data_IF_172835873548
#
_entry.id   IF_172835873548
#
_cell.length_a   1.000
_cell.length_b   1.000
_cell.length_c   1.000
_cell.angle_alpha   90.00
_cell.angle_beta   90.00
_cell.angle_gamma   90.00
#
_symmetry.space_group_name_H-M   'P 1'
#
loop_
_entity.id
_entity.type
_entity.pdbx_description
1 polymer ?
#
# COMPACT_ATOMS: atom_id res chain seq x y z
N UNK A 1 -3.89 -0.70 35.82
CA UNK A 1 -3.01 -0.81 34.12
C UNK A 1 -1.97 -0.30 33.74
N UNK A 2 -1.11 -0.03 33.48
CA UNK A 2 -0.24 0.82 32.54
C UNK A 2 -0.45 0.34 30.80
N UNK A 3 -0.88 0.75 30.16
CA UNK A 3 -0.86 -0.73 28.78
C UNK A 3 0.08 0.64 27.74
N UNK A 4 0.94 0.08 27.16
CA UNK A 4 1.82 -0.14 26.50
C UNK A 4 1.47 -0.35 25.08
N UNK A 5 0.97 0.36 24.07
CA UNK A 5 0.64 0.40 22.65
C UNK A 5 1.52 0.78 21.60
N UNK A 6 2.12 0.09 20.58
CA UNK A 6 2.52 0.29 19.52
C UNK A 6 1.62 0.57 18.25
N UNK A 7 1.14 2.27 18.35
CA UNK A 7 0.21 2.54 17.60
C UNK A 7 -0.04 2.48 16.20
N UNK A 8 1.53 2.34 15.51
CA UNK A 8 1.83 2.83 14.42
C UNK A 8 2.39 0.71 13.83
N UNK A 9 3.04 0.32 14.82
CA UNK A 9 3.41 -1.16 14.46
C UNK A 9 4.92 -0.43 14.20
N UNK A 10 5.33 -0.36 14.74
CA UNK A 10 6.92 0.54 14.19
C UNK A 10 7.84 0.74 15.00
N UNK A 11 7.52 0.31 16.19
CA UNK A 11 8.69 0.05 17.42
C UNK A 11 9.39 -1.43 17.53
N UNK A 12 10.49 -0.55 17.87
CA UNK A 12 11.26 -1.99 17.45
C UNK A 12 11.82 -2.46 19.11
N UNK A 13 12.79 -3.71 18.95
CA UNK A 13 13.12 -4.40 20.96
C UNK A 13 13.62 -3.26 21.75
N UNK A 14 14.76 -2.51 21.21
CA UNK A 14 15.22 -1.36 21.52
C UNK A 14 14.82 -0.27 22.12
N UNK A 15 13.44 0.26 21.60
CA UNK A 15 12.53 0.97 21.86
C UNK A 15 12.01 0.37 23.32
N UNK A 16 11.04 -1.00 23.19
CA UNK A 16 10.82 -1.52 23.84
C UNK A 16 11.54 -1.89 25.69
N UNK A 17 12.58 -1.95 25.15
CA UNK A 17 13.63 -1.64 26.48
C UNK A 17 13.83 -0.27 26.89
N UNK A 18 13.50 0.14 26.36
CA UNK A 18 13.30 1.84 26.93
C UNK A 18 12.42 2.54 27.50
N UNK A 19 11.35 2.05 26.74
CA UNK A 19 10.37 2.55 27.40
C UNK A 19 9.18 1.97 28.77
N UNK A 20 9.86 0.14 28.44
CA UNK A 20 10.07 -0.31 29.94
C UNK A 20 10.82 0.41 31.07
N UNK A 21 11.88 0.46 31.01
CA UNK A 21 12.72 0.86 31.82
C UNK A 21 12.27 2.54 32.30
N UNK A 22 12.00 3.18 31.83
CA UNK A 22 11.45 4.67 31.70
C UNK A 22 9.86 4.51 32.62
N UNK A 23 8.89 3.69 32.22
CA UNK A 23 7.65 3.47 33.10
C UNK A 23 7.79 2.66 33.96
N UNK A 24 8.74 1.80 34.48
CA UNK A 24 8.75 1.18 35.72
C UNK A 24 9.40 2.33 36.66
N UNK A 25 10.59 3.01 36.42
CA UNK A 25 10.82 4.43 37.15
C UNK A 25 9.89 5.37 37.67
N UNK A 26 8.52 5.26 36.56
CA UNK A 26 7.50 6.30 36.73
C UNK A 26 5.87 5.55 37.61
N UNK A 27 5.85 4.48 37.90
CA UNK A 27 4.84 3.84 38.10
C UNK A 27 5.27 2.39 38.75
N UNK A 28 3.89 2.43 40.15
CA UNK A 28 4.09 1.08 40.11
C UNK A 28 3.38 -0.01 39.77
N UNK A 29 2.40 0.58 39.23
CA UNK A 29 1.25 -0.16 38.36
C UNK A 29 1.69 -1.10 37.60
N UNK A 30 1.04 -2.33 37.57
CA UNK A 30 1.12 -3.34 36.10
C UNK A 30 0.91 -2.57 35.10
N UNK A 31 1.86 -3.08 33.94
CA UNK A 31 2.22 -2.49 33.07
C UNK A 31 1.80 -4.13 31.88
N UNK A 32 1.13 -3.30 30.52
CA UNK A 32 0.68 -4.37 29.54
C UNK A 32 1.58 -3.70 28.75
N UNK A 33 1.49 -5.10 27.79
CA UNK A 33 2.35 -4.29 26.09
C UNK A 33 1.17 -5.29 24.96
N UNK A 34 0.33 -3.84 23.91
CA UNK A 34 -0.34 -4.60 22.83
C UNK A 34 0.86 -4.09 21.80
N UNK A 35 1.00 -5.22 20.89
CA UNK A 35 1.92 -5.55 19.83
C UNK A 35 1.26 -5.47 18.27
N UNK A 36 1.27 -3.78 17.25
CA UNK A 36 0.68 -4.40 16.16
C UNK A 36 1.65 -4.83 15.26
N UNK A 37 1.73 -5.35 13.89
CA UNK A 37 2.04 -6.16 13.42
C UNK A 37 2.11 -5.65 11.75
N UNK A 38 2.47 -4.27 12.16
CA UNK A 38 2.85 -3.40 10.27
C UNK A 38 4.36 -3.93 10.17
N UNK A 39 5.47 -3.89 11.24
CA UNK A 39 6.52 -4.63 10.91
C UNK A 39 6.93 -5.75 10.53
N UNK A 40 5.95 -6.60 11.18
CA UNK A 40 5.94 -7.98 11.74
C UNK A 40 6.22 -8.50 12.69
N UNK A 41 6.95 -6.96 13.45
CA UNK A 41 7.57 -7.56 14.72
C UNK A 41 6.91 -7.62 16.23
N UNK A 42 5.46 -7.74 16.15
CA UNK A 42 4.50 -7.63 17.19
C UNK A 42 5.40 -9.36 18.05
N UNK A 43 5.53 -10.35 17.73
CA UNK A 43 6.10 -11.04 18.43
C UNK A 43 7.61 -11.07 19.51
N UNK A 44 8.41 -10.40 18.14
CA UNK A 44 9.44 -10.00 19.36
C UNK A 44 9.52 -9.21 20.27
N UNK A 45 8.55 -7.80 19.97
CA UNK A 45 8.27 -7.14 20.73
C UNK A 45 7.66 -7.69 22.21
N UNK A 46 7.02 -8.15 21.98
CA UNK A 46 5.77 -8.96 22.95
C UNK A 46 6.48 -10.12 24.07
N UNK A 47 7.77 -10.81 23.08
CA UNK A 47 8.83 -11.48 23.87
C UNK A 47 9.80 -10.47 24.82
N UNK A 48 10.43 -9.86 24.07
CA UNK A 48 11.32 -8.11 24.99
C UNK A 48 10.66 -7.95 25.53
N UNK A 49 9.17 -7.36 26.15
CA UNK A 49 8.09 -6.69 27.09
C UNK A 49 8.34 -7.70 28.38
N UNK A 50 7.93 -9.12 27.73
CA UNK A 50 7.87 -10.33 28.84
C UNK A 50 9.34 -10.36 29.17
N UNK A 51 10.18 -10.66 28.95
CA UNK A 51 11.79 -10.69 29.43
C UNK A 51 12.00 -9.71 30.57
N UNK A 52 10.93 -8.16 30.08
CA UNK A 52 11.74 -7.22 30.87
C UNK A 52 10.26 -7.17 32.08
N UNK A 53 9.31 -8.17 32.39
CA UNK A 53 8.98 -8.20 33.54
C UNK A 53 7.39 -7.11 33.45
N UNK A 54 6.95 -7.25 32.27
CA UNK A 54 5.40 -6.67 31.63
C UNK A 54 4.85 -7.52 32.25
N UNK A 55 3.71 -7.51 32.75
CA UNK A 55 2.86 -8.06 33.87
C UNK A 55 1.88 -8.67 32.68
N UNK A 56 1.58 -8.13 31.59
CA UNK A 56 0.42 -8.46 30.69
C UNK A 56 0.58 -7.98 29.29
N UNK A 57 0.60 -9.23 28.46
CA UNK A 57 0.40 -8.95 27.27
C UNK A 57 -0.99 -9.76 26.37
N UNK A 58 -1.36 -9.04 25.50
CA UNK A 58 -2.39 -9.50 24.70
C UNK A 58 -2.00 -9.84 23.03
N UNK A 59 -2.92 -10.66 22.64
CA UNK A 59 -2.89 -11.25 21.19
C UNK A 59 -3.70 -11.77 20.60
N UNK A 60 -4.37 -11.73 19.23
CA UNK A 60 -5.52 -11.73 18.69
C UNK A 60 -5.64 -13.18 17.86
N UNK A 61 -6.93 -13.84 17.87
CA UNK A 61 -6.79 -14.84 16.70
C UNK A 61 -6.46 -14.20 15.58
N UNK A 62 -5.83 -15.28 14.93
CA UNK A 62 -4.96 -14.79 13.29
C UNK A 62 -4.84 -13.70 13.58
N UNK A 63 -4.34 -12.93 14.15
CA UNK A 63 -3.77 -11.26 14.66
C UNK A 63 -4.99 -10.55 14.21
N UNK A 64 -6.17 -11.12 14.34
CA UNK A 64 -7.51 -10.25 14.03
C UNK A 64 -7.18 -8.76 14.13
N UNK A 65 -7.23 -7.85 13.34
CA UNK A 65 -7.15 -5.83 13.99
C UNK A 65 -7.36 -5.26 13.13
N UNK A 66 -7.32 -3.98 13.27
CA UNK A 66 -7.72 -2.78 11.87
C UNK A 66 -6.28 -3.26 10.73
N UNK A 67 -6.26 -2.78 9.65
CA UNK A 67 -4.47 -2.46 8.95
C UNK A 67 -4.31 -4.00 8.60
N UNK A 68 -3.20 -3.99 9.03
CA UNK A 68 -1.89 -4.64 9.34
C UNK A 68 -2.23 -5.87 10.43
N UNK A 69 -3.12 -5.65 11.15
CA UNK A 69 -4.03 -6.50 12.50
C UNK A 69 -2.77 -6.13 13.64
N UNK A 70 -3.04 -7.10 14.89
CA UNK A 70 -2.14 -7.39 15.87
C UNK A 70 -0.94 -8.26 15.73
N UNK A 71 -0.24 -8.90 17.08
CA UNK A 71 0.44 -10.10 17.49
C UNK A 71 -0.67 -10.81 17.01
N UNK A 72 -0.44 -12.10 16.44
CA UNK A 72 -1.18 -13.65 16.39
C UNK A 72 -1.01 -14.24 17.82
N UNK A 73 -2.49 -14.67 18.19
CA UNK A 73 -2.24 -15.54 19.35
C UNK A 73 -1.71 -16.80 19.11
N UNK A 74 -1.94 -17.54 18.07
CA UNK A 74 -1.64 -18.97 17.68
C UNK A 74 -0.01 -18.76 17.66
N UNK A 75 0.30 -17.83 17.03
CA UNK A 75 1.96 -17.28 16.97
C UNK A 75 2.69 -17.56 18.41
N UNK A 76 2.17 -16.33 19.20
CA UNK A 76 2.70 -16.40 20.54
C UNK A 76 2.78 -17.79 21.53
N UNK A 77 1.43 -18.26 21.05
CA UNK A 77 1.19 -19.63 22.25
C UNK A 77 2.27 -20.64 21.87
N UNK A 78 2.48 -20.90 20.10
CA UNK A 78 3.69 -21.63 19.49
C UNK A 78 5.05 -21.42 20.73
N UNK A 79 5.56 -20.37 20.29
CA UNK A 79 6.98 -19.63 20.97
C UNK A 79 6.44 -19.66 22.42
N UNK A 80 5.06 -19.53 23.20
CA UNK A 80 5.18 -20.08 24.47
C UNK A 80 5.31 -21.38 24.73
N UNK A 81 4.99 -22.53 23.93
CA UNK A 81 4.99 -24.06 24.14
C UNK A 81 7.05 -24.10 24.26
N UNK A 82 6.98 -23.67 22.76
CA UNK A 82 8.31 -24.66 22.28
C UNK A 82 9.62 -23.86 23.20
N UNK A 83 9.38 -22.64 24.12
CA UNK A 83 10.48 -22.42 24.70
C UNK A 83 10.52 -21.36 26.08
N UNK A 84 8.86 -21.19 26.74
CA UNK A 84 8.99 -21.08 28.17
C UNK A 84 7.93 -22.29 28.76
N UNK A 85 7.82 -24.04 28.19
CA UNK A 85 7.09 -24.89 28.55
C UNK A 85 5.66 -24.66 28.97
N UNK A 86 4.63 -23.61 28.69
CA UNK A 86 3.40 -23.50 28.50
C UNK A 86 2.90 -24.88 27.77
N UNK A 87 2.07 -25.55 28.52
CA UNK A 87 1.18 -26.09 27.95
C UNK A 87 0.30 -25.82 26.86
N UNK A 88 0.12 -25.76 25.50
CA UNK A 88 -0.90 -26.01 24.50
C UNK A 88 -1.91 -27.16 24.29
N UNK A 89 -2.79 -26.70 23.91
CA UNK A 89 -3.81 -27.50 23.29
C UNK A 89 -3.84 -27.37 21.37
N UNK A 90 -3.14 -27.57 21.14
CA UNK A 90 -3.10 -27.20 19.12
C UNK A 90 -4.13 -28.13 18.57
N UNK A 91 -4.69 -29.01 18.94
CA UNK A 91 -6.27 -29.37 18.23
C UNK A 91 -7.03 -28.30 18.61
N UNK A 92 -7.33 -28.01 20.03
CA UNK A 92 -8.67 -27.00 20.01
C UNK A 92 -8.03 -25.61 19.37
N UNK A 93 -6.96 -25.52 19.47
CA UNK A 93 -6.25 -23.63 18.74
C UNK A 93 -6.54 -23.98 17.06
N UNK A 94 -6.57 -24.99 16.78
CA UNK A 94 -6.86 -25.46 15.42
C UNK A 94 -8.34 -25.21 15.06
N UNK A 95 -9.20 -25.34 15.87
CA UNK A 95 -10.11 -25.71 15.48
C UNK A 95 -10.94 -24.28 16.02
N UNK A 96 -10.15 -23.13 16.98
CA UNK A 96 -10.89 -21.91 16.97
C UNK A 96 -10.30 -21.06 15.50
N UNK A 97 -8.95 -21.47 14.92
CA UNK A 97 -8.36 -20.97 13.57
C UNK A 97 -9.87 -21.39 12.38
N UNK A 98 -9.84 -22.58 12.67
CA UNK A 98 -11.01 -22.87 11.55
C UNK A 98 -12.33 -21.96 11.65
N UNK A 99 -12.61 -21.46 13.40
CA UNK A 99 -13.45 -20.66 12.87
C UNK A 99 -13.64 -19.42 12.86
N UNK A 100 -12.53 -19.06 13.05
CA UNK A 100 -12.15 -17.19 12.55
C UNK A 100 -11.81 -17.17 10.71
N UNK A 101 -11.30 -17.93 10.54
CA UNK A 101 -10.93 -18.01 8.81
C UNK A 101 -11.95 -17.29 8.08
N UNK A 102 -12.60 -17.64 7.96
CA UNK A 102 -13.93 -17.08 7.18
C UNK A 102 -13.52 -15.37 7.50
N UNK A 103 -14.08 -15.24 8.70
CA UNK A 103 -13.70 -13.93 8.91
C UNK A 103 -12.45 -12.73 8.39
N UNK A 104 -11.74 -13.43 8.17
CA UNK A 104 -10.30 -13.55 7.74
C UNK A 104 -9.86 -12.84 6.46
N UNK A 105 -10.56 -13.97 5.80
CA UNK A 105 -11.08 -13.86 4.22
C UNK A 105 -12.11 -12.91 3.91
N UNK A 106 -12.76 -12.65 4.89
CA UNK A 106 -13.91 -11.58 4.21
C UNK A 106 -13.13 -10.03 4.45
N UNK A 107 -12.58 -9.97 5.82
CA UNK A 107 -12.36 -8.53 5.94
C UNK A 107 -10.88 -8.55 5.80
N UNK A 108 -9.89 -9.26 5.15
CA UNK A 108 -8.89 -9.29 4.87
C UNK A 108 -7.33 -8.26 5.73
N UNK A 109 -7.73 -8.65 7.26
CA UNK A 109 -6.32 -8.01 7.86
C UNK A 109 -5.29 -8.62 7.56
N UNK A 110 -4.07 -8.19 8.05
CA UNK A 110 -2.98 -8.76 7.79
C UNK A 110 -2.02 -7.74 7.22
N UNK A 111 -0.64 -7.75 6.76
CA UNK A 111 0.52 -6.57 6.81
C UNK A 111 0.60 -6.55 5.21
N UNK A 112 0.91 -5.41 4.46
CA UNK A 112 1.48 -5.61 3.17
C UNK A 112 2.13 -4.51 3.26
N UNK A 113 3.06 -4.09 1.55
CA UNK A 113 3.76 -2.98 1.72
C UNK A 113 3.05 -1.44 2.63
N UNK A 114 2.13 -1.00 1.70
CA UNK A 114 1.51 0.16 2.29
C UNK A 114 1.55 0.53 3.92
N UNK A 115 1.29 -0.64 4.53
CA UNK A 115 1.01 -1.09 6.07
C UNK A 115 2.63 -0.96 6.45
N UNK A 116 3.51 -1.66 6.03
CA UNK A 116 4.94 -1.50 6.64
C UNK A 116 5.69 -0.38 6.53
N UNK A 117 5.23 0.68 5.33
CA UNK A 117 5.74 1.93 5.01
C UNK A 117 5.46 3.01 6.18
N UNK A 118 3.63 2.74 6.50
CA UNK A 118 3.40 3.38 7.18
C UNK A 118 3.80 3.38 8.85
N UNK A 119 3.80 2.10 9.00
CA UNK A 119 4.38 1.94 10.71
C UNK A 119 5.99 2.27 10.13
N UNK A 120 7.02 1.93 9.47
CA UNK A 120 8.41 1.79 9.63
C UNK A 120 8.28 4.18 9.81
N UNK A 121 7.97 4.75 9.30
CA UNK A 121 7.43 5.97 9.21
C UNK A 121 6.56 6.72 10.44
N UNK A 122 5.95 6.27 10.88
CA UNK A 122 4.81 6.47 12.14
C UNK A 122 3.95 7.03 11.71
N UNK A 123 3.05 6.90 10.34
CA UNK A 123 2.17 7.41 9.47
C UNK A 123 0.72 7.08 10.00
N UNK A 124 -0.19 8.01 10.39
CA UNK A 124 -1.12 7.93 10.80
C UNK A 124 -2.44 6.55 9.69
N UNK A 125 -2.39 5.29 10.26
CA UNK A 125 -3.06 3.97 9.37
C UNK A 125 -4.82 4.28 8.86
N UNK A 126 -5.29 5.73 9.46
CA UNK A 126 -6.67 5.52 8.92
C UNK A 126 -6.61 5.80 7.04
N UNK A 127 -6.47 6.69 6.52
CA UNK A 127 -6.07 6.91 5.05
C UNK A 127 -5.64 5.53 4.45
N UNK A 128 -4.26 4.75 4.91
CA UNK A 128 -3.54 4.32 4.50
C UNK A 128 -4.78 2.90 4.01
N UNK A 129 -5.36 2.56 5.53
CA UNK A 129 -6.30 1.51 4.99
C UNK A 129 -7.56 2.15 4.43
N UNK A 130 -7.98 3.25 4.39
CA UNK A 130 -9.26 3.51 3.45
C UNK A 130 -8.70 3.40 1.80
N UNK A 131 -7.45 4.07 1.42
CA UNK A 131 -6.58 3.84 0.18
C UNK A 131 -6.42 2.07 0.11
N UNK A 132 -6.27 1.25 0.57
CA UNK A 132 -6.13 -0.27 0.36
C UNK A 132 -7.54 -0.65 0.48
N UNK A 133 -8.20 -0.83 1.01
CA UNK A 133 -9.33 -1.06 1.44
C UNK A 133 -10.40 -0.79 -0.14
N UNK A 134 -10.19 0.15 -0.28
CA UNK A 134 -11.34 0.94 -1.62
C UNK A 134 -11.03 0.54 -3.02
N UNK A 135 -9.19 0.15 -2.81
CA UNK A 135 -8.55 -0.97 -4.04
C UNK A 135 -8.59 0.23 -5.68
N UNK A 136 -9.10 1.20 -5.23
CA UNK A 136 -8.76 2.36 -6.60
C UNK A 136 -7.75 2.73 -6.56
N UNK A 137 -6.72 2.44 -5.70
CA UNK A 137 -4.96 3.42 -5.83
C UNK A 137 -3.81 1.81 -6.02
N UNK A 138 -3.37 1.87 -7.30
CA UNK A 138 -2.29 0.51 -6.72
C UNK A 138 -1.20 0.60 -5.50
N UNK A 139 -0.55 -0.10 -5.19
CA UNK A 139 0.20 -0.40 -3.89
C UNK A 139 1.42 1.21 -4.07
N UNK A 140 1.60 1.09 -5.72
CA UNK A 140 2.59 1.76 -6.09
C UNK A 140 2.42 2.98 -6.12
N UNK A 141 1.71 3.69 -5.97
CA UNK A 141 0.37 4.86 -6.18
C UNK A 141 0.19 5.31 -4.27
N UNK A 142 0.26 4.38 -3.69
CA UNK A 142 0.12 4.34 -2.26
C UNK A 142 1.56 4.45 -1.39
N UNK A 143 2.37 3.75 -1.77
CA UNK A 143 3.26 4.21 -1.35
C UNK A 143 4.39 5.21 -1.69
N UNK A 144 4.58 5.79 -3.24
CA UNK A 144 4.71 7.16 -3.51
C UNK A 144 3.88 8.37 -2.73
N UNK A 145 2.58 8.10 -2.21
CA UNK A 145 1.93 9.08 -1.35
C UNK A 145 2.92 9.25 -0.30
N UNK A 146 3.10 7.62 0.80
CA UNK A 146 3.62 7.90 1.78
C UNK A 146 5.04 8.61 1.63
N UNK A 147 5.98 7.81 0.54
CA UNK A 147 6.79 8.98 0.73
C UNK A 147 7.08 10.40 0.75
N UNK A 148 5.95 10.66 -0.30
CA UNK A 148 6.18 12.10 -0.52
C UNK A 148 5.75 13.11 0.86
N UNK A 149 5.30 12.10 1.47
CA UNK A 149 4.54 12.67 2.88
C UNK A 149 5.82 12.48 4.12
N UNK A 150 6.50 11.56 3.97
CA UNK A 150 7.96 11.42 4.61
C UNK A 150 8.77 12.37 4.44
N UNK A 151 9.26 12.95 3.40
CA UNK A 151 10.15 13.80 2.40
C UNK A 151 9.39 15.39 2.31
N UNK A 152 8.17 15.10 2.48
CA UNK A 152 7.54 16.71 3.10
C UNK A 152 7.71 17.03 1.54
N UNK A 153 7.27 16.57 0.49
CA UNK A 153 7.40 16.49 -1.11
C UNK A 153 5.79 17.30 -1.14
N UNK A 154 6.35 18.37 -1.83
CA UNK A 154 5.00 19.02 -2.13
C UNK A 154 4.46 19.62 -3.37
N UNK A 155 3.46 18.97 -3.77
CA UNK A 155 2.56 19.29 -5.15
C UNK A 155 2.61 20.54 -5.55
N UNK A 156 3.56 21.07 -6.26
CA UNK A 156 3.25 22.74 -6.63
C UNK A 156 3.02 22.81 -8.39
N UNK A 157 3.11 22.10 -9.03
CA UNK A 157 3.00 22.42 -10.10
C UNK A 157 1.47 22.05 -10.75
N UNK A 158 1.16 23.51 -11.10
CA UNK A 158 -0.46 23.60 -11.82
C UNK A 158 -0.73 23.68 -12.56
N UNK A 159 -1.47 23.31 -13.68
CA UNK A 159 -1.55 23.32 -15.08
C UNK A 159 -2.67 23.19 -15.03
N UNK A 160 -2.93 24.01 -16.68
CA UNK A 160 -4.31 24.71 -17.05
C UNK A 160 -5.52 22.83 -16.81
N UNK A 161 -6.49 23.42 -17.05
CA UNK A 161 -7.66 22.16 -16.74
C UNK A 161 -7.53 21.83 -18.47
N UNK A 162 -7.55 20.62 -18.30
CA UNK A 162 -7.71 19.25 -19.64
C UNK A 162 -9.23 19.90 -20.64
N UNK A 163 -8.79 20.39 -21.37
CA UNK A 163 -9.94 20.32 -22.19
C UNK A 163 -9.68 20.05 -23.92
N UNK A 164 -10.30 18.90 -24.61
CA UNK A 164 -10.08 18.72 -25.87
C UNK A 164 -10.03 19.43 -27.21
N UNK A 165 -8.94 19.46 -27.80
CA UNK A 165 -9.33 20.63 -28.84
C UNK A 165 -9.90 20.42 -29.77
N UNK A 166 -10.72 19.01 -30.00
CA UNK A 166 -11.86 19.05 -30.70
C UNK A 166 -12.73 17.52 -30.25
N UNK A 167 -14.20 17.38 -30.44
CA UNK A 167 -14.61 16.44 -29.81
C UNK A 167 -14.84 15.07 -31.14
N UNK A 168 -14.23 13.89 -30.95
CA UNK A 168 -14.19 13.01 -31.56
C UNK A 168 -15.48 12.28 -31.46
N UNK A 169 -15.84 11.91 -32.84
CA UNK A 169 -16.39 10.84 -32.86
C UNK A 169 -16.47 9.46 -32.03
N UNK A 170 -14.83 9.05 -32.09
CA UNK A 170 -14.60 7.67 -31.55
C UNK A 170 -13.69 8.02 -30.45
N UNK A 171 -13.49 6.98 -29.62
CA UNK A 171 -12.45 7.15 -28.30
C UNK A 171 -12.34 5.74 -28.40
N UNK A 172 -11.03 5.60 -28.73
CA UNK A 172 -10.16 4.18 -28.29
C UNK A 172 -9.54 4.05 -26.99
N UNK A 173 -9.95 3.41 -25.98
CA UNK A 173 -9.29 3.02 -24.70
C UNK A 173 -8.16 2.42 -24.79
N UNK A 174 -7.19 2.23 -24.58
CA UNK A 174 -5.73 1.02 -24.69
C UNK A 174 -5.32 0.71 -23.29
N UNK A 175 -5.97 -0.03 -22.45
CA UNK A 175 -5.47 -0.69 -20.90
C UNK A 175 -3.91 -1.30 -21.19
N UNK A 176 -3.77 -1.83 -19.97
CA UNK A 176 -2.28 -2.32 -19.25
C UNK A 176 -2.50 -3.93 -19.75
N UNK A 177 -3.47 -4.89 -20.24
CA UNK A 177 -3.74 -5.85 -20.32
C UNK A 177 -2.70 -7.01 -21.26
N UNK A 178 -2.60 -7.73 -21.50
CA UNK A 178 -1.59 -8.56 -22.47
C UNK A 178 -2.33 -8.39 -24.22
N UNK A 179 -3.53 -8.32 -24.01
CA UNK A 179 -4.16 -7.99 -25.28
C UNK A 179 -3.69 -7.19 -26.12
N UNK A 180 -3.65 -6.15 -25.46
CA UNK A 180 -3.00 -4.56 -25.81
C UNK A 180 -1.62 -4.76 -26.66
N UNK A 181 -0.84 -5.84 -26.09
CA UNK A 181 0.18 -6.16 -27.66
C UNK A 181 -0.11 -7.40 -28.56
N UNK A 182 -0.49 -8.36 -27.77
CA UNK A 182 -1.09 -9.30 -28.74
C UNK A 182 -1.69 -9.25 -30.21
N UNK A 183 -2.86 -7.93 -29.59
CA UNK A 183 -3.83 -7.31 -31.16
C UNK A 183 -3.41 -6.14 -31.53
N UNK A 184 -2.14 -5.73 -31.06
CA UNK A 184 -1.25 -4.44 -31.63
C UNK A 184 -1.56 -4.43 -32.93
N UNK A 185 -1.11 -5.10 -33.82
CA UNK A 185 -1.38 -4.90 -35.41
C UNK A 185 -3.13 -4.68 -35.91
N UNK A 186 -3.57 -5.29 -35.60
CA UNK A 186 -5.03 -5.45 -36.04
C UNK A 186 -5.70 -4.18 -35.14
N UNK A 187 -5.27 -3.79 -33.84
CA UNK A 187 -5.16 -2.15 -33.23
C UNK A 187 -5.11 -1.23 -34.16
N UNK A 188 -3.87 -1.11 -34.44
CA UNK A 188 -3.27 -0.18 -35.55
C UNK A 188 -3.73 -0.16 -36.48
N UNK A 189 -3.93 -1.08 -37.17
CA UNK A 189 -4.75 -0.56 -38.95
C UNK A 189 -6.20 -0.38 -38.26
N UNK A 190 -6.82 -0.75 -37.80
CA UNK A 190 -7.93 -0.02 -37.03
C UNK A 190 -8.16 1.44 -37.06
N UNK A 191 -7.25 1.84 -36.09
CA UNK A 191 -6.54 3.57 -36.20
C UNK A 191 -6.12 3.75 -37.21
N UNK A 192 -5.80 3.59 -38.31
CA UNK A 192 -5.62 4.30 -39.51
C UNK A 192 -6.73 3.95 -40.40
N UNK A 193 -7.72 3.34 -40.19
CA UNK A 193 -8.89 3.28 -40.76
C UNK A 193 -9.66 4.45 -40.61
N UNK A 194 -9.68 4.98 -39.56
CA UNK A 194 -10.35 5.52 -38.25
C UNK A 194 -9.83 7.68 -39.22
N UNK A 195 -11.04 8.05 -39.46
CA UNK A 195 -10.85 9.66 -39.96
C UNK A 195 -10.63 10.36 -38.45
N UNK A 196 -11.43 9.95 -37.45
CA UNK A 196 -12.32 11.01 -36.12
C UNK A 196 -12.01 9.82 -34.97
N UNK A 197 -10.78 9.25 -34.68
CA UNK A 197 -10.43 8.97 -33.68
C UNK A 197 -9.81 9.68 -32.82
N UNK A 198 -9.64 9.78 -30.89
CA UNK A 198 -8.47 9.82 -30.54
C UNK A 198 -8.43 8.57 -29.48
N UNK A 199 -6.81 8.53 -29.50
CA UNK A 199 -6.52 7.40 -28.44
C UNK A 199 -6.07 8.08 -27.12
N UNK A 200 -6.64 7.09 -26.10
CA UNK A 200 -6.51 7.53 -24.70
C UNK A 200 -5.70 5.72 -24.36
N UNK A 201 -4.52 6.02 -23.94
CA UNK A 201 -3.83 5.32 -22.76
C UNK A 201 -4.16 5.40 -21.55
N UNK A 202 -4.85 4.12 -20.70
CA UNK A 202 -5.46 3.88 -19.35
C UNK A 202 -4.16 4.08 -18.52
N UNK A 203 -3.00 3.35 -19.72
CA UNK A 203 -1.55 3.15 -18.71
C UNK A 203 -0.62 3.41 -19.56
N UNK A 204 0.51 4.11 -19.48
CA UNK A 204 1.61 3.97 -20.60
C UNK A 204 2.36 2.96 -20.56
N UNK A 205 1.75 1.58 -19.56
CA UNK A 205 2.67 0.24 -19.74
C UNK A 205 3.18 -0.36 -21.38
N UNK A 206 1.91 -0.22 -22.40
CA UNK A 206 2.55 -0.44 -23.29
C UNK A 206 2.82 0.80 -24.60
N UNK A 207 2.37 1.97 -24.18
CA UNK A 207 2.73 2.94 -25.15
C UNK A 207 3.83 3.06 -26.32
N UNK A 208 4.93 2.10 -25.56
CA UNK A 208 6.11 2.24 -26.85
C UNK A 208 5.66 1.54 -27.80
N UNK A 209 4.69 0.51 -28.06
CA UNK A 209 4.05 -0.53 -29.21
C UNK A 209 3.45 0.58 -30.27
N UNK A 210 3.06 1.66 -30.22
CA UNK A 210 2.06 2.02 -30.58
C UNK A 210 2.70 3.79 -31.44
N UNK A 211 3.85 4.24 -30.98
CA UNK A 211 4.49 5.41 -31.42
C UNK A 211 4.36 5.59 -32.49
N UNK A 212 3.90 4.65 -33.38
CA UNK A 212 4.22 5.27 -34.95
C UNK A 212 2.89 5.57 -35.35
N UNK A 213 1.63 5.27 -34.64
CA UNK A 213 0.30 6.00 -34.88
C UNK A 213 -0.07 7.34 -35.30
N UNK A 214 -0.74 7.85 -35.84
CA UNK A 214 -0.93 9.09 -36.49
C UNK A 214 -2.21 9.77 -36.13
N UNK A 215 -3.01 9.52 -35.04
CA UNK A 215 -4.26 9.82 -34.32
C UNK A 215 -4.10 10.55 -32.87
N UNK A 216 -4.65 11.55 -32.76
CA UNK A 216 -4.18 12.48 -31.21
C UNK A 216 -4.53 11.19 -30.21
N UNK A 217 -3.17 11.30 -29.12
CA UNK A 217 -2.63 10.54 -28.30
C UNK A 217 -3.26 11.31 -27.17
N UNK A 218 -3.61 10.27 -26.60
CA UNK A 218 -3.77 10.97 -24.63
C UNK A 218 -3.13 10.33 -23.92
N UNK A 219 -2.27 10.24 -22.45
CA UNK A 219 -1.83 9.43 -21.38
C UNK A 219 -2.52 9.86 -20.28
N UNK A 220 -3.38 9.18 -19.63
CA UNK A 220 -3.98 9.06 -18.35
C UNK A 220 -2.96 8.97 -16.71
N UNK A 221 -1.93 9.69 -16.51
CA UNK A 221 -1.11 9.82 -15.39
C UNK A 221 -1.26 9.89 -14.07
N UNK A 222 -1.95 8.57 -13.54
CA UNK A 222 -1.96 8.51 -12.20
C UNK A 222 -0.72 7.58 -11.75
N UNK A 223 -0.71 8.31 -10.33
CA UNK A 223 0.48 7.30 -9.71
C UNK A 223 1.55 7.82 -10.40
N UNK A 224 2.38 6.67 -10.32
CA UNK A 224 3.78 6.07 -10.90
C UNK A 224 3.79 6.45 -13.26
N UNK A 225 2.69 6.70 -13.20
CA UNK A 225 2.70 5.98 -14.79
C UNK A 225 3.49 7.58 -15.31
N UNK A 226 3.27 8.87 -14.82
CA UNK A 226 4.50 9.56 -15.78
C UNK A 226 5.71 8.96 -15.46
N UNK A 227 6.56 8.47 -14.68
CA UNK A 227 7.63 7.73 -15.06
C UNK A 227 7.43 6.36 -15.58
N UNK A 228 6.66 5.98 -15.66
CA UNK A 228 6.32 4.29 -16.41
C UNK A 228 6.48 4.97 -18.00
N UNK A 229 5.39 5.84 -17.99
CA UNK A 229 5.85 6.76 -19.52
C UNK A 229 7.51 7.28 -20.39
N UNK A 230 7.77 7.96 -19.37
CA UNK A 230 9.42 8.28 -19.62
C UNK A 230 10.24 7.04 -19.45
N UNK A 231 10.14 6.28 -18.68
CA UNK A 231 10.80 5.29 -18.90
C UNK A 231 10.79 3.94 -20.67
N UNK A 232 9.50 4.26 -21.33
CA UNK A 232 8.74 3.24 -21.90
C UNK A 232 8.92 4.16 -23.19
N UNK A 233 8.58 5.21 -23.14
CA UNK A 233 8.87 6.33 -24.34
C UNK A 233 9.98 7.12 -24.56
N UNK A 234 10.66 7.43 -23.64
CA UNK A 234 11.71 8.52 -23.57
C UNK A 234 11.65 9.92 -24.32
N UNK A 235 12.07 11.21 -23.67
CA UNK A 235 11.59 12.28 -23.72
C UNK A 235 11.46 12.77 -25.63
N UNK A 236 12.49 11.72 -26.34
CA UNK A 236 12.86 12.50 -27.75
C UNK A 236 11.66 12.10 -28.48
N UNK A 237 10.79 11.31 -27.73
CA UNK A 237 10.26 10.14 -28.62
C UNK A 237 8.06 10.26 -28.65
N UNK A 238 8.09 10.97 -27.21
CA UNK A 238 6.94 11.53 -26.67
C UNK A 238 6.42 12.44 -27.85
N UNK A 239 5.07 11.91 -28.06
CA UNK A 239 3.60 12.66 -28.98
C UNK A 239 2.31 11.98 -28.58
N UNK A 240 1.85 13.66 -27.70
CA UNK A 240 0.75 13.07 -27.08
C UNK A 240 0.37 14.48 -26.12
N UNK A 241 -0.86 14.28 -25.71
CA UNK A 241 -1.19 15.26 -24.18
C UNK A 241 -1.35 14.15 -23.09
N UNK A 242 -0.40 14.47 -22.21
CA UNK A 242 -0.67 14.22 -20.56
C UNK A 242 -1.64 14.87 -20.03
N UNK A 243 -2.45 13.91 -19.80
CA UNK A 243 -3.77 14.04 -18.31
C UNK A 243 -3.17 13.74 -17.32
N UNK A 244 -3.46 14.93 -16.33
CA UNK A 244 -2.96 14.58 -14.46
C UNK A 244 -4.71 14.26 -13.96
N UNK A 245 -4.27 14.10 -12.58
CA UNK A 245 -5.43 13.93 -11.83
C UNK A 245 -5.61 15.60 -11.36
N UNK A 246 -6.76 15.88 -11.22
CA UNK A 246 -6.87 17.21 -10.41
C UNK A 246 -6.11 17.64 -9.30
N UNK A 247 -5.39 19.26 -9.50
CA UNK A 247 -4.48 19.56 -8.23
C UNK A 247 -5.62 19.70 -6.88
N UNK A 248 -4.88 19.45 -5.98
CA UNK A 248 -3.77 18.93 -5.72
C UNK A 248 -3.40 17.02 -5.75
N UNK A 249 -2.39 16.88 -6.03
CA UNK A 249 -2.83 15.23 -6.23
C UNK A 249 -2.06 14.98 -5.55
N UNK A 250 -3.28 14.13 -4.44
CA UNK A 250 -2.54 13.48 -3.29
C UNK A 250 -1.89 12.08 -3.19
N UNK A 251 -2.26 11.08 -4.75
CA UNK A 251 -1.69 9.90 -5.10
C UNK A 251 -0.61 10.28 -5.31
N UNK A 252 0.31 10.59 -5.06
CA UNK A 252 2.10 10.52 -5.65
C UNK A 252 1.89 10.14 -7.15
N UNK A 253 1.58 11.24 -7.74
CA UNK A 253 1.20 11.29 -8.47
C UNK A 253 2.43 12.19 -9.62
N UNK A 254 3.19 11.46 -10.33
CA UNK A 254 4.50 11.76 -11.08
C UNK A 254 4.34 12.60 -12.47
N UNK A 255 4.71 14.08 -12.11
CA UNK A 255 4.89 14.41 -13.37
C UNK A 255 5.96 14.28 -14.54
N UNK A 256 5.44 14.03 -15.92
CA UNK A 256 6.55 14.17 -16.50
C UNK A 256 7.21 15.61 -15.95
N UNK A 257 9.06 15.19 -16.90
CA UNK A 257 9.40 16.81 -17.07
C UNK A 257 9.75 17.35 -17.92
N UNK A 258 8.73 16.71 -18.77
CA UNK A 258 8.59 17.39 -20.54
C UNK A 258 7.03 17.63 -21.35
#
# INVERSE_FOLDING_TARGET
>A
LFCMVDSFGGVIPEDITNIVKVVRKNTTCPIGFHGHNNLQLGLINTITAMKLGVDYVDATILGMGRGAGNLNMELLLTYLNAHEGLEVDFNVLGDVITAFTPLMERHQWGTNLPYMLAGANCIPQKEVMDWVANRIYSFNSIVRALENRKNNTVDNAQFPQFSAEKKFNKVLVIGGGNNAIEHKEATKEFIAQEQDIAIVFATARHAKVYLDIKAPVYYILVGNEGRRLTANVGENKFKGTCVLPPYPRTMGTEVPAY
#
